data_IF_365889604923
#
_entry.id   IF_365889604923
#
_cell.length_a   1.000
_cell.length_b   1.000
_cell.length_c   1.000
_cell.angle_alpha   90.00
_cell.angle_beta   90.00
_cell.angle_gamma   90.00
#
_symmetry.space_group_name_H-M   'P 1'
#
loop_
_entity.id
_entity.type
_entity.pdbx_description
1 polymer ?
#
# COMPACT_ATOMS: atom_id res chain seq x y z
N UNK A 1 26.32 22.69 14.62
CA UNK A 1 25.04 22.81 14.03
C UNK A 1 25.16 24.13 13.89
N UNK A 2 24.56 24.43 12.51
CA UNK A 2 24.31 25.30 11.90
C UNK A 2 23.26 26.34 12.40
N UNK A 3 23.08 27.34 12.71
CA UNK A 3 22.17 27.75 13.68
C UNK A 3 20.78 28.20 12.71
N UNK A 4 20.95 27.70 11.32
CA UNK A 4 20.20 28.06 10.91
C UNK A 4 19.71 26.96 9.53
N UNK A 5 18.64 26.76 9.59
CA UNK A 5 18.51 25.38 8.62
C UNK A 5 17.17 25.44 7.88
N UNK A 6 16.92 24.94 6.64
CA UNK A 6 15.12 24.20 6.49
C UNK A 6 14.95 23.03 6.87
N UNK A 7 15.28 22.13 7.81
CA UNK A 7 15.22 20.99 8.04
C UNK A 7 15.50 21.45 9.92
N UNK A 8 14.31 21.04 10.33
CA UNK A 8 14.72 20.86 11.91
C UNK A 8 14.01 18.93 12.35
N UNK A 9 15.29 18.58 12.65
CA UNK A 9 15.25 17.16 12.91
C UNK A 9 15.58 16.93 14.37
N UNK A 10 16.45 17.86 14.76
CA UNK A 10 17.52 17.73 16.14
C UNK A 10 16.46 17.24 17.68
N UNK A 11 15.11 17.58 17.56
CA UNK A 11 14.40 17.38 18.51
C UNK A 11 13.59 15.45 18.58
N UNK A 12 14.08 14.74 19.28
CA UNK A 12 13.57 13.02 19.30
C UNK A 12 11.98 13.34 19.65
N UNK A 13 10.74 14.27 19.50
CA UNK A 13 9.22 14.52 19.77
C UNK A 13 8.89 14.55 18.76
N UNK A 14 8.13 13.74 18.29
CA UNK A 14 6.86 13.63 17.01
C UNK A 14 5.82 14.70 17.31
N UNK A 15 5.22 14.93 18.52
CA UNK A 15 4.62 16.13 18.70
C UNK A 15 5.02 17.31 18.51
N UNK A 16 6.35 17.56 18.82
CA UNK A 16 6.90 18.73 18.76
C UNK A 16 7.20 19.05 16.38
N UNK A 17 7.62 17.75 16.10
CA UNK A 17 7.63 18.24 14.54
C UNK A 17 6.16 18.30 13.85
N UNK A 18 5.41 17.15 14.41
CA UNK A 18 3.75 17.20 13.86
C UNK A 18 3.75 19.03 14.58
N UNK A 19 3.56 19.32 15.91
CA UNK A 19 2.96 20.61 16.28
C UNK A 19 3.55 21.92 15.42
N UNK A 20 5.05 21.43 15.02
CA UNK A 20 5.60 23.06 14.10
C UNK A 20 5.08 22.54 13.25
N UNK A 21 5.09 21.86 12.43
CA UNK A 21 4.40 21.39 10.61
C UNK A 21 3.19 21.78 10.60
N UNK A 22 2.34 21.56 11.81
CA UNK A 22 0.74 22.29 11.85
C UNK A 22 0.41 23.60 11.96
N UNK A 23 1.46 24.21 13.22
CA UNK A 23 1.15 25.96 13.11
C UNK A 23 1.72 26.77 11.33
N UNK A 24 3.01 25.75 11.19
CA UNK A 24 3.98 25.94 9.84
C UNK A 24 2.73 26.36 8.39
N UNK A 25 1.66 25.05 8.16
CA UNK A 25 1.10 24.83 6.94
C UNK A 25 -0.50 26.23 7.26
N UNK A 26 -0.33 26.00 8.93
CA UNK A 26 -1.84 26.81 9.20
C UNK A 26 -1.71 28.27 9.59
N UNK A 27 -0.18 28.98 9.00
CA UNK A 27 0.39 30.00 8.79
C UNK A 27 0.53 30.61 7.22
N UNK A 28 0.01 29.11 6.51
CA UNK A 28 -0.01 29.63 5.04
C UNK A 28 1.42 29.06 3.68
N UNK A 29 2.18 28.33 5.04
CA UNK A 29 3.56 27.78 4.40
C UNK A 29 3.73 26.34 4.38
N UNK A 30 4.81 25.93 3.40
CA UNK A 30 4.11 24.17 3.27
C UNK A 30 5.69 23.48 3.37
N UNK A 31 5.27 22.41 4.13
CA UNK A 31 6.72 21.60 4.77
C UNK A 31 5.74 20.20 4.73
N UNK A 32 6.91 19.27 4.80
CA UNK A 32 6.16 17.94 5.31
C UNK A 32 6.75 17.26 6.56
N UNK A 33 6.03 16.19 7.28
CA UNK A 33 6.95 15.23 8.52
C UNK A 33 6.81 13.88 8.35
N UNK A 34 8.32 13.39 8.28
CA UNK A 34 8.45 12.21 8.00
C UNK A 34 8.87 11.42 9.72
N UNK A 35 8.45 10.35 9.51
CA UNK A 35 8.31 9.30 10.82
C UNK A 35 8.50 8.14 10.83
N UNK A 36 9.00 7.51 11.43
CA UNK A 36 8.80 5.74 11.26
C UNK A 36 7.30 5.59 11.97
N UNK A 37 7.00 4.54 10.82
CA UNK A 37 5.40 3.93 10.75
C UNK A 37 4.85 4.08 11.82
N UNK A 38 5.59 3.45 13.01
CA UNK A 38 4.67 2.68 14.46
C UNK A 38 4.97 4.36 15.00
N UNK A 39 5.90 4.84 14.88
CA UNK A 39 5.58 6.08 15.88
C UNK A 39 4.86 7.12 15.42
N UNK A 40 4.81 7.68 14.49
CA UNK A 40 3.56 8.08 13.62
C UNK A 40 2.56 8.31 14.71
N UNK A 41 2.04 6.71 15.27
CA UNK A 41 0.85 7.01 15.77
C UNK A 41 0.53 7.59 17.35
N UNK A 42 2.26 8.12 17.46
CA UNK A 42 2.19 8.88 18.85
C UNK A 42 1.38 10.33 18.88
N UNK A 43 1.18 11.10 17.72
CA UNK A 43 0.67 12.04 17.18
C UNK A 43 -0.72 11.63 16.65
N UNK A 44 -1.37 10.32 16.42
CA UNK A 44 -2.68 10.23 15.99
C UNK A 44 -3.89 11.18 16.26
N UNK A 45 -3.68 11.49 18.17
CA UNK A 45 -4.42 12.57 18.60
C UNK A 45 -4.49 14.08 17.60
N UNK A 46 -2.89 14.45 17.55
CA UNK A 46 -3.12 15.73 16.92
C UNK A 46 -3.16 15.99 15.30
N UNK A 47 -3.38 14.93 14.68
CA UNK A 47 -4.06 14.80 13.18
C UNK A 47 -5.46 14.61 13.33
N UNK A 48 -6.07 14.10 14.60
CA UNK A 48 -7.54 14.17 14.51
C UNK A 48 -7.78 15.79 14.86
N UNK A 49 -7.48 16.39 15.58
CA UNK A 49 -7.45 17.78 15.89
C UNK A 49 -7.05 18.45 14.76
N UNK A 50 -5.90 18.26 14.18
CA UNK A 50 -6.10 18.83 12.96
C UNK A 50 -6.81 18.98 11.73
N UNK A 51 -7.23 17.61 11.49
CA UNK A 51 -8.81 17.16 10.17
C UNK A 51 -9.99 17.94 11.07
N UNK A 52 -9.89 17.88 12.63
CA UNK A 52 -11.32 18.74 12.76
C UNK A 52 -11.00 19.93 12.64
N UNK A 53 -9.76 20.80 12.93
CA UNK A 53 -9.73 22.12 12.45
C UNK A 53 -9.97 22.36 11.17
N UNK A 54 -9.78 21.36 10.09
CA UNK A 54 -9.91 21.58 8.77
C UNK A 54 -11.18 21.51 8.49
N UNK A 55 -12.04 21.12 8.67
CA UNK A 55 -13.54 20.42 8.46
C UNK A 55 -13.94 21.45 9.06
N UNK A 56 -14.17 21.65 10.51
CA UNK A 56 -14.45 23.24 10.41
C UNK A 56 -14.35 24.29 10.31
N UNK A 57 -12.99 24.67 9.87
CA UNK A 57 -13.02 26.08 9.12
C UNK A 57 -13.38 25.96 7.71
N UNK A 58 -13.33 24.98 7.34
CA UNK A 58 -14.20 24.83 5.27
C UNK A 58 -15.41 24.89 5.61
N UNK A 59 -16.15 23.99 6.66
CA UNK A 59 -17.61 23.73 6.39
C UNK A 59 -18.54 25.29 7.33
N UNK A 60 -17.95 25.26 8.55
CA UNK A 60 -18.56 26.58 8.96
C UNK A 60 -18.32 27.54 9.25
N UNK A 61 -17.01 28.02 8.43
CA UNK A 61 -16.11 29.65 8.67
C UNK A 61 -16.27 29.96 7.02
N UNK A 62 -17.08 30.48 6.59
CA UNK A 62 -17.02 30.75 5.14
C UNK A 62 -15.78 31.87 4.59
N UNK A 63 -15.62 32.99 5.64
CA UNK A 63 -14.83 34.36 5.78
C UNK A 63 -13.23 33.85 5.64
N UNK A 64 -12.98 32.64 5.89
CA UNK A 64 -11.63 31.50 6.24
C UNK A 64 -10.80 31.04 4.87
N UNK A 65 -9.99 31.99 4.36
CA UNK A 65 -9.20 31.17 3.12
C UNK A 65 -8.79 29.69 3.61
N UNK A 66 -8.46 28.98 2.58
CA UNK A 66 -8.25 27.65 2.15
C UNK A 66 -6.52 27.73 2.74
N UNK A 67 -6.21 26.91 3.68
CA UNK A 67 -4.79 26.51 3.96
C UNK A 67 -3.78 25.50 2.92
N UNK A 68 -2.88 25.44 3.16
CA UNK A 68 -2.25 24.77 2.63
C UNK A 68 -2.33 23.28 2.95
N UNK A 69 -2.05 21.89 2.88
CA UNK A 69 -2.39 20.79 3.09
C UNK A 69 -1.25 20.55 4.08
N UNK A 70 -1.61 19.26 5.38
CA UNK A 70 -0.73 18.84 6.33
C UNK A 70 -0.33 17.96 5.45
N UNK A 71 1.07 17.09 5.13
CA UNK A 71 1.65 16.60 4.48
C UNK A 71 2.79 16.00 5.30
N UNK A 72 2.41 14.36 5.48
CA UNK A 72 2.62 13.39 6.32
C UNK A 72 3.31 12.41 5.77
N UNK A 73 4.55 12.14 5.79
CA UNK A 73 4.98 10.73 5.60
C UNK A 73 5.51 9.09 6.52
N UNK A 74 4.55 8.25 6.12
CA UNK A 74 5.23 7.13 7.28
C UNK A 74 5.93 6.58 6.33
N UNK A 75 7.33 6.31 6.85
CA UNK A 75 8.75 5.65 6.16
C UNK A 75 9.00 4.75 7.17
N UNK A 76 10.24 3.96 6.88
CA UNK A 76 10.47 2.71 7.67
C UNK A 76 9.00 1.89 8.75
N UNK A 77 8.48 1.36 7.41
CA UNK A 77 7.45 0.77 7.55
C UNK A 77 7.33 -0.69 8.56
N UNK A 78 6.30 -1.16 8.80
CA UNK A 78 6.19 -2.42 9.18
C UNK A 78 7.02 -3.09 8.57
N UNK A 79 7.57 -3.50 7.18
CA UNK A 79 7.92 -4.38 6.70
C UNK A 79 9.43 -3.91 6.42
N UNK A 80 9.85 -2.72 7.02
CA UNK A 80 11.97 -2.29 6.46
C UNK A 80 12.33 -2.02 8.36
N UNK A 81 12.06 -2.62 9.46
CA UNK A 81 12.50 -2.28 10.59
C UNK A 81 13.93 -3.34 10.97
N UNK A 82 14.51 -4.04 10.34
CA UNK A 82 15.45 -4.56 10.45
C UNK A 82 16.20 -4.47 11.62
N UNK A 83 16.31 -3.67 12.18
CA UNK A 83 17.36 -3.89 13.42
C UNK A 83 16.52 -3.59 14.49
N UNK A 84 14.97 -3.19 14.58
CA UNK A 84 14.26 -2.47 15.68
C UNK A 84 13.12 -3.85 15.79
N UNK A 85 12.61 -4.51 15.09
CA UNK A 85 11.58 -5.89 15.69
C UNK A 85 10.40 -5.44 15.51
N UNK A 86 9.59 -5.88 16.21
CA UNK A 86 8.58 -6.10 16.37
C UNK A 86 7.57 -4.69 16.81
N UNK A 87 8.36 -3.60 18.18
CA UNK A 87 7.69 -2.87 18.02
C UNK A 87 7.87 -1.60 17.57
N UNK A 88 8.25 -1.69 16.40
CA UNK A 88 8.03 -0.75 15.24
C UNK A 88 7.36 -1.25 13.80
N UNK A 89 6.14 -2.35 14.73
CA UNK A 89 5.18 -2.66 13.77
C UNK A 89 3.87 -2.35 13.87
N UNK A 90 3.84 -0.99 13.39
CA UNK A 90 2.51 -0.57 13.63
C UNK A 90 2.02 0.25 12.34
N UNK A 91 0.90 -0.15 10.90
CA UNK A 91 0.66 0.21 9.54
C UNK A 91 -0.93 1.00 10.11
N UNK A 92 -1.48 1.00 11.38
CA UNK A 92 -2.90 1.43 11.49
C UNK A 92 -3.31 2.82 11.70
N UNK A 93 -2.26 3.65 11.32
CA UNK A 93 -2.07 5.10 11.54
C UNK A 93 -3.69 5.37 10.15
N UNK A 94 -3.39 4.52 8.87
CA UNK A 94 -4.39 4.33 7.40
C UNK A 94 -5.33 4.23 7.83
N UNK A 95 -5.52 2.57 8.92
CA UNK A 95 -7.08 2.94 9.50
C UNK A 95 -7.34 4.29 10.12
N UNK A 96 -6.86 4.19 10.97
CA UNK A 96 -7.38 5.78 12.15
C UNK A 96 -7.74 7.25 10.88
N UNK A 97 -6.77 7.24 10.06
CA UNK A 97 -7.37 8.78 9.00
C UNK A 97 -8.32 8.13 8.09
N UNK A 98 -8.24 6.75 7.67
CA UNK A 98 -9.65 6.34 6.58
C UNK A 98 -10.83 6.52 7.44
N UNK A 99 -10.92 6.45 8.95
CA UNK A 99 -12.55 6.92 9.69
C UNK A 99 -12.76 8.23 9.23
N UNK A 100 -12.23 9.32 8.83
CA UNK A 100 -12.61 10.77 9.28
C UNK A 100 -13.29 10.80 7.66
N UNK A 101 -13.46 11.81 8.15
CA UNK A 101 -14.23 12.29 6.91
C UNK A 101 -13.60 12.54 5.69
N UNK A 102 -13.52 11.45 5.00
CA UNK A 102 -12.44 11.00 3.79
C UNK A 102 -12.09 12.60 2.62
N UNK A 103 -13.33 13.05 2.55
CA UNK A 103 -13.09 14.54 1.51
C UNK A 103 -11.62 15.51 2.22
N UNK A 104 -11.36 15.25 3.17
CA UNK A 104 -10.15 15.44 4.40
C UNK A 104 -8.83 15.04 4.27
N UNK A 105 -9.20 13.97 3.89
CA UNK A 105 -8.17 12.69 3.58
C UNK A 105 -7.78 12.31 2.53
N UNK A 106 -6.34 11.93 2.26
CA UNK A 106 -5.79 11.48 0.85
C UNK A 106 -4.90 10.64 1.77
N UNK A 107 -4.75 9.39 0.87
CA UNK A 107 -3.48 7.48 1.80
C UNK A 107 -3.24 7.68 0.34
N UNK A 108 -1.93 7.59 0.27
CA UNK A 108 -1.21 7.71 -1.05
C UNK A 108 -0.08 6.07 -1.03
N UNK A 109 0.17 5.13 -1.42
CA UNK A 109 0.52 4.06 -0.87
C UNK A 109 1.73 3.91 -2.66
N UNK A 110 2.54 4.34 -2.82
CA UNK A 110 3.46 4.18 -3.79
C UNK A 110 4.60 3.11 -3.52
N UNK A 111 4.79 2.14 -5.02
CA UNK A 111 5.26 1.24 -4.70
C UNK A 111 6.78 1.66 -5.22
N UNK A 112 7.08 2.72 -5.79
CA UNK A 112 8.42 3.23 -6.24
C UNK A 112 8.53 4.28 -6.79
N UNK A 113 9.57 4.90 -6.96
CA UNK A 113 10.05 5.99 -6.37
C UNK A 113 9.28 7.29 -7.70
N UNK A 114 9.07 6.63 -8.83
CA UNK A 114 8.47 7.60 -9.68
C UNK A 114 6.95 7.71 -9.19
N UNK A 115 6.23 6.95 -8.60
CA UNK A 115 5.04 6.72 -8.06
C UNK A 115 5.04 7.81 -6.41
N UNK A 116 6.22 7.61 -5.66
CA UNK A 116 6.35 8.45 -4.69
C UNK A 116 6.33 10.02 -5.33
N UNK A 117 7.51 10.56 -6.42
CA UNK A 117 7.75 11.72 -6.90
C UNK A 117 6.53 11.75 -6.90
N UNK A 118 5.00 11.88 -7.98
CA UNK A 118 4.16 11.94 -8.53
C UNK A 118 3.19 12.34 -7.65
N UNK A 119 3.00 11.23 -6.21
CA UNK A 119 2.12 11.83 -5.62
C UNK A 119 2.75 12.96 -4.48
N UNK A 120 3.90 13.12 -4.59
CA UNK A 120 3.98 14.30 -3.71
C UNK A 120 4.08 15.71 -4.29
N UNK A 121 4.34 15.15 -5.72
CA UNK A 121 4.25 16.71 -6.57
C UNK A 121 2.41 16.53 -6.46
N UNK A 122 1.73 16.05 -6.33
CA UNK A 122 0.21 15.81 -6.49
C UNK A 122 -0.72 16.95 -5.01
N UNK A 123 0.44 16.07 -3.58
CA UNK A 123 0.39 16.65 -2.65
C UNK A 123 0.72 18.24 -2.38
N UNK A 124 1.57 18.58 -2.89
CA UNK A 124 1.95 20.25 -2.31
C UNK A 124 1.20 21.26 -3.59
N UNK A 125 0.14 20.25 -4.05
CA UNK A 125 -0.92 20.88 -4.78
C UNK A 125 -2.35 21.40 -4.40
N UNK A 126 -2.39 20.12 -3.38
CA UNK A 126 -3.74 20.12 -2.51
C UNK A 126 -4.24 21.00 -1.59
N UNK A 127 -4.87 21.37 -1.36
CA UNK A 127 -5.21 21.80 0.22
C UNK A 127 -6.40 21.63 0.81
N UNK A 128 -6.76 22.44 2.41
CA UNK A 128 -7.37 21.77 3.13
C UNK A 128 -7.39 20.01 3.26
N UNK A 129 -6.75 19.52 3.18
CA UNK A 129 -6.14 18.22 3.37
C UNK A 129 -5.50 17.42 4.28
N UNK A 130 -5.26 16.59 4.77
CA UNK A 130 -4.32 15.51 5.32
C UNK A 130 -3.61 14.81 4.38
N UNK A 131 -2.49 14.95 3.62
CA UNK A 131 -1.98 13.46 3.27
C UNK A 131 -0.65 12.95 3.78
N UNK A 132 -1.41 11.96 3.83
CA UNK A 132 -0.36 10.16 4.19
C UNK A 132 0.38 9.99 3.02
N UNK A 133 1.78 9.53 3.03
CA UNK A 133 2.29 8.93 1.89
C UNK A 133 3.09 7.76 2.57
N UNK A 134 2.30 6.83 2.57
CA UNK A 134 3.31 5.82 2.59
C UNK A 134 4.74 4.77 2.32
N UNK A 135 5.87 5.54 2.29
CA UNK A 135 7.05 5.50 1.70
C UNK A 135 7.99 4.79 1.85
N UNK A 136 8.55 3.85 1.15
CA UNK A 136 9.52 2.73 0.99
C UNK A 136 10.86 3.83 1.41
N UNK A 137 12.11 3.19 2.38
CA UNK A 137 13.20 3.66 1.92
C UNK A 137 14.23 3.12 1.80
N UNK A 138 14.30 1.54 1.41
CA UNK A 138 15.01 0.52 1.39
C UNK A 138 15.19 0.25 0.33
N UNK A 139 16.59 -0.04 -0.60
CA UNK A 139 16.52 -0.67 -1.73
C UNK A 139 15.61 -1.42 -2.47
N UNK A 140 14.62 -1.12 -3.50
CA UNK A 140 13.65 -1.89 -3.73
C UNK A 140 13.85 -1.63 -5.79
N UNK A 141 13.45 -2.58 -6.17
CA UNK A 141 12.77 -2.29 -7.48
C UNK A 141 11.97 -1.68 -7.93
N UNK A 142 12.06 -0.86 -9.29
CA UNK A 142 11.16 0.15 -10.03
C UNK A 142 10.50 -0.23 -11.12
N UNK A 143 9.39 0.17 -10.96
CA UNK A 143 8.38 -0.49 -12.11
C UNK A 143 7.71 0.50 -12.99
N UNK A 144 7.40 1.33 -12.57
CA UNK A 144 6.60 2.22 -13.82
C UNK A 144 7.34 3.69 -14.29
N UNK A 145 7.19 3.83 -15.21
CA UNK A 145 7.74 4.90 -15.83
C UNK A 145 7.17 6.87 -15.37
N UNK A 146 7.70 7.47 -15.64
CA UNK A 146 7.32 8.53 -15.06
C UNK A 146 6.05 8.88 -15.33
N UNK A 147 5.54 8.55 -16.91
CA UNK A 147 4.37 8.84 -17.28
C UNK A 147 3.05 8.07 -16.57
N UNK A 148 3.34 6.39 -16.56
CA UNK A 148 2.62 5.45 -15.61
C UNK A 148 2.09 5.94 -14.27
N UNK A 149 3.23 6.32 -13.45
CA UNK A 149 3.47 7.23 -12.19
C UNK A 149 2.53 8.24 -12.07
N UNK A 150 2.40 9.08 -13.22
CA UNK A 150 1.99 10.36 -13.23
C UNK A 150 -0.01 10.11 -13.02
N UNK A 151 0.18 9.03 -14.02
CA UNK A 151 -1.31 8.40 -14.39
C UNK A 151 -1.91 7.83 -13.11
N UNK A 152 -1.18 6.97 -12.46
CA UNK A 152 -1.80 6.05 -11.55
C UNK A 152 -1.98 7.36 -10.33
N UNK A 153 -1.16 8.30 -10.02
CA UNK A 153 -1.57 8.99 -9.00
C UNK A 153 -2.58 9.93 -9.35
N UNK A 154 -2.54 10.23 -11.07
CA UNK A 154 -4.18 11.04 -11.13
C UNK A 154 -5.30 10.51 -10.89
N UNK A 155 -5.24 8.82 -11.26
CA UNK A 155 -6.44 8.27 -11.50
C UNK A 155 -6.55 7.33 -9.74
N UNK A 156 -5.39 7.30 -9.14
CA UNK A 156 -5.26 6.44 -7.94
C UNK A 156 -5.16 5.03 -8.14
N UNK A 157 -5.20 4.28 -9.32
CA UNK A 157 -5.31 3.22 -9.78
C UNK A 157 -5.15 3.05 -10.76
N UNK A 158 -4.56 2.14 -11.41
CA UNK A 158 -4.73 1.37 -12.69
C UNK A 158 -4.33 -0.13 -12.78
N UNK A 159 -5.00 -0.97 -14.13
CA UNK A 159 -4.94 -1.53 -14.72
C UNK A 159 -3.51 -1.93 -15.12
N UNK A 160 -3.10 -3.00 -14.80
CA UNK A 160 -1.26 -2.81 -15.57
C UNK A 160 -1.28 -3.88 -16.46
N UNK A 161 -1.35 -3.33 -18.19
CA UNK A 161 -1.59 -4.16 -19.20
C UNK A 161 -0.24 -4.73 -18.98
N UNK A 162 0.74 -4.27 -18.53
CA UNK A 162 2.14 -5.39 -18.72
C UNK A 162 1.89 -6.69 -17.97
N UNK A 163 1.24 -6.11 -16.76
CA UNK A 163 1.62 -7.61 -15.58
C UNK A 163 -0.19 -8.36 -15.95
N UNK A 164 -0.83 -8.16 -16.76
CA UNK A 164 -2.22 -9.33 -17.20
C UNK A 164 -2.01 -9.66 -18.60
N UNK A 165 -2.86 -10.91 -18.52
CA UNK A 165 -3.17 -11.48 -19.50
C UNK A 165 -4.18 -11.85 -19.94
N UNK A 166 -5.20 -11.23 -19.19
CA UNK A 166 -6.72 -11.69 -20.10
C UNK A 166 -6.86 -10.55 -21.36
N UNK A 167 -7.33 -11.20 -22.32
CA UNK A 167 -7.92 -11.03 -23.73
C UNK A 167 -8.45 -9.97 -23.33
N UNK A 168 -8.84 -8.87 -24.90
CA UNK A 168 -9.40 -8.30 -24.40
C UNK A 168 -11.23 -8.77 -25.14
N UNK A 169 -11.90 -7.85 -24.16
CA UNK A 169 -13.41 -9.24 -24.20
C UNK A 169 -13.60 -9.92 -23.61
N UNK A 170 -12.66 -10.50 -22.40
CA UNK A 170 -12.84 -11.32 -22.16
C UNK A 170 -13.04 -10.80 -20.22
N UNK A 171 -12.81 -11.56 -19.25
CA UNK A 171 -13.09 -11.22 -17.79
C UNK A 171 -11.84 -12.50 -17.28
N UNK A 172 -11.21 -11.69 -16.22
CA UNK A 172 -9.70 -12.56 -15.52
C UNK A 172 -10.59 -13.84 -15.10
N UNK A 173 -9.45 -14.70 -14.98
CA UNK A 173 -10.14 -15.66 -13.89
C UNK A 173 -9.41 -15.79 -12.33
N UNK A 174 -8.86 -14.56 -12.02
CA UNK A 174 -8.86 -14.06 -10.86
C UNK A 174 -8.24 -12.70 -10.96
N UNK A 175 -8.21 -11.66 -10.33
CA UNK A 175 -8.10 -10.12 -10.06
C UNK A 175 -6.45 -10.22 -9.04
N UNK A 176 -5.58 -9.71 -9.04
CA UNK A 176 -4.67 -8.85 -8.42
C UNK A 176 -4.83 -7.63 -8.33
N UNK A 177 -4.63 -7.58 -7.11
CA UNK A 177 -4.97 -5.83 -6.63
C UNK A 177 -3.29 -5.78 -5.37
N UNK A 178 -2.98 -4.54 -5.38
CA UNK A 178 -1.96 -4.02 -4.52
C UNK A 178 -1.97 -2.65 -4.32
N UNK A 179 -1.94 -2.16 -3.07
CA UNK A 179 -1.16 -1.01 -2.11
C UNK A 179 0.04 -1.17 -1.00
N UNK A 180 1.20 -0.28 -1.59
CA UNK A 180 2.57 -0.43 -1.04
C UNK A 180 3.65 -0.90 -1.92
N UNK A 181 4.90 -1.05 -1.38
CA UNK A 181 5.77 -1.03 -1.99
C UNK A 181 6.09 -2.68 -1.86
N UNK A 182 6.08 -3.20 -0.67
CA UNK A 182 6.17 -4.88 -0.88
C UNK A 182 4.89 -5.44 -0.97
N UNK A 183 3.61 -5.07 -0.99
CA UNK A 183 2.94 -6.03 -1.60
C UNK A 183 2.69 -5.32 -3.26
N UNK A 184 2.93 -4.65 -3.63
CA UNK A 184 3.18 -4.48 -5.33
C UNK A 184 4.28 -5.50 -5.77
N UNK A 185 5.37 -5.53 -4.96
CA UNK A 185 6.98 -6.68 -5.36
C UNK A 185 6.10 -7.69 -5.40
N UNK A 186 5.83 -8.35 -4.43
CA UNK A 186 5.28 -9.75 -4.16
C UNK A 186 3.92 -10.06 -5.36
N UNK A 187 3.22 -9.23 -5.15
CA UNK A 187 1.93 -9.51 -6.24
C UNK A 187 2.34 -9.24 -7.27
N UNK A 188 3.61 -9.11 -7.83
CA UNK A 188 3.83 -9.09 -9.19
C UNK A 188 5.03 -10.50 -9.06
N UNK A 189 5.75 -10.72 -8.39
CA UNK A 189 6.38 -11.60 -8.15
C UNK A 189 5.86 -13.00 -8.50
N UNK A 190 4.48 -13.34 -7.19
CA UNK A 190 3.32 -14.23 -7.48
C UNK A 190 2.58 -14.08 -8.96
N UNK A 191 2.05 -13.21 -9.46
CA UNK A 191 2.15 -13.19 -11.04
C UNK A 191 3.37 -13.81 -11.74
N UNK A 192 3.89 -13.61 -11.42
CA UNK A 192 5.17 -13.81 -12.38
C UNK A 192 5.50 -15.60 -12.49
N UNK A 193 5.16 -15.93 -11.04
CA UNK A 193 5.51 -17.43 -10.59
C UNK A 193 4.05 -18.29 -11.68
N UNK A 194 2.71 -17.21 -11.34
CA UNK A 194 1.48 -18.17 -11.89
C UNK A 194 1.63 -17.90 -13.59
N UNK A 195 2.38 -16.96 -14.35
CA UNK A 195 2.41 -16.98 -15.81
C UNK A 195 3.50 -18.08 -16.42
N UNK A 196 4.11 -18.42 -15.42
CA UNK A 196 4.92 -20.01 -16.15
C UNK A 196 4.67 -21.02 -15.68
N UNK A 197 4.16 -21.02 -14.37
CA UNK A 197 3.39 -22.19 -13.97
C UNK A 197 1.87 -22.85 -14.44
N UNK A 198 1.36 -21.86 -14.49
CA UNK A 198 -0.54 -21.87 -14.47
C UNK A 198 -0.51 -20.70 -15.76
N UNK A 199 0.17 -21.26 -17.19
CA UNK A 199 -0.31 -20.53 -18.29
C UNK A 199 -1.63 -20.08 -18.85
N UNK A 200 -2.81 -21.09 -18.40
CA UNK A 200 -3.82 -21.13 -18.82
C UNK A 200 -4.84 -19.67 -17.87
N UNK A 201 -4.19 -19.64 -16.81
CA UNK A 201 -5.04 -18.56 -15.42
C UNK A 201 -4.66 -17.20 -16.61
N UNK A 202 -5.75 -16.22 -16.46
CA UNK A 202 -6.24 -15.14 -17.07
C UNK A 202 -6.16 -14.02 -15.32
N UNK A 203 -5.02 -13.22 -15.47
CA UNK A 203 -4.88 -12.84 -14.50
C UNK A 203 -4.87 -11.08 -14.98
N UNK A 204 -5.69 -10.69 -13.85
CA UNK A 204 -5.81 -9.09 -14.45
C UNK A 204 -5.19 -8.44 -12.87
N UNK A 205 -3.68 -7.49 -13.02
CA UNK A 205 -3.57 -6.89 -12.25
C UNK A 205 -3.80 -5.36 -11.98
N UNK A 206 -4.30 -5.01 -11.11
CA UNK A 206 -4.85 -3.77 -10.54
C UNK A 206 -3.84 -3.02 -9.27
N UNK A 207 -3.03 -2.13 -9.84
CA UNK A 207 -2.35 -1.14 -8.46
C UNK A 207 -3.02 0.18 -8.18
N UNK A 208 -2.93 0.13 -6.82
CA UNK A 208 -3.85 1.21 -6.14
C UNK A 208 -2.75 1.83 -5.40
N UNK A 209 -3.28 3.37 -5.65
CA UNK A 209 -2.32 4.52 -4.99
C UNK A 209 -3.07 4.83 -4.04
N UNK A 210 -4.50 5.55 -4.36
CA UNK A 210 -4.77 6.33 -3.59
C UNK A 210 -6.15 4.94 -3.35
N UNK A 211 -6.14 4.72 -1.71
CA UNK A 211 -6.79 3.57 -1.10
C UNK A 211 -8.33 4.55 -0.97
N UNK A 212 -8.81 5.35 -0.87
CA UNK A 212 -9.51 6.46 -0.38
C UNK A 212 -10.73 6.14 -1.60
N UNK A 213 -9.73 6.24 -2.85
CA UNK A 213 -10.70 6.22 -4.25
C UNK A 213 -11.58 4.99 -4.14
N UNK A 214 -11.62 3.91 -3.02
CA UNK A 214 -12.27 2.33 -3.27
C UNK A 214 -13.18 2.14 -2.44
N UNK A 215 -13.48 4.06 -1.53
CA UNK A 215 -14.53 3.74 -0.58
C UNK A 215 -15.57 4.58 -1.24
N UNK A 216 -16.88 3.65 -1.25
CA UNK A 216 -18.08 4.19 -1.82
C UNK A 216 -18.56 5.61 -1.74
N UNK A 217 -18.52 5.90 -0.67
CA UNK A 217 -18.93 7.44 0.40
C UNK A 217 -17.85 8.65 0.14
N UNK A 218 -15.85 7.81 0.07
CA UNK A 218 -15.66 9.19 -1.08
C UNK A 218 -15.99 10.19 -2.09
N UNK A 219 -15.52 11.64 -2.10
CA UNK A 219 -16.27 12.42 -2.65
C UNK A 219 -15.81 11.89 -4.25
N UNK A 220 -14.55 11.55 -4.31
CA UNK A 220 -13.60 10.89 -5.40
C UNK A 220 -13.77 9.27 -5.71
N UNK A 221 -14.95 9.11 -4.77
CA UNK A 221 -14.51 7.34 -4.53
C UNK A 221 -14.85 7.20 -6.22
N UNK A 222 -14.89 5.84 -6.76
CA UNK A 222 -15.15 5.50 -7.55
C UNK A 222 -16.69 4.82 -7.79
N UNK A 223 -17.41 5.08 -8.96
CA UNK A 223 -19.02 4.76 -9.16
C UNK A 223 -18.95 3.15 -8.94
N UNK A 224 -19.96 2.78 -8.94
CA UNK A 224 -20.02 0.91 -8.64
C UNK A 224 -19.64 0.41 -10.61
N UNK A 225 -19.96 1.04 -11.50
CA UNK A 225 -19.26 0.60 -12.88
C UNK A 225 -18.00 0.73 -12.42
N UNK A 226 -17.51 1.86 -12.33
CA UNK A 226 -16.05 1.73 -12.70
C UNK A 226 -15.25 0.70 -11.72
N UNK A 227 -15.39 0.80 -10.85
CA UNK A 227 -14.86 0.13 -9.34
C UNK A 227 -15.11 -1.77 -10.14
N UNK A 228 -16.02 -2.04 -10.87
CA UNK A 228 -16.66 -3.57 -11.15
C UNK A 228 -15.52 -3.53 -12.55
N UNK A 229 -15.50 -2.46 -12.86
CA UNK A 229 -14.71 -2.47 -14.23
C UNK A 229 -12.89 -2.91 -13.80
N UNK A 230 -12.47 -2.31 -12.39
CA UNK A 230 -11.54 -3.26 -11.91
C UNK A 230 -11.46 -4.53 -11.05
N UNK A 231 -12.28 -4.69 -10.80
CA UNK A 231 -12.59 -5.50 -9.77
C UNK A 231 -13.30 -7.03 -9.89
N UNK A 232 -14.23 -6.86 -11.02
CA UNK A 232 -15.09 -7.28 -11.88
C UNK A 232 -16.38 -7.52 -10.64
N UNK A 233 -17.53 -8.39 -10.89
CA UNK A 233 -18.85 -8.57 -10.23
C UNK A 233 -18.63 -9.40 -9.25
N UNK A 234 -17.91 -10.51 -9.17
CA UNK A 234 -17.86 -11.89 -8.51
C UNK A 234 -16.29 -12.64 -8.68
N UNK A 235 -15.45 -12.43 -9.42
CA UNK A 235 -14.12 -13.06 -9.46
C UNK A 235 -13.06 -12.65 -8.07
N UNK A 236 -12.58 -14.12 -7.72
CA UNK A 236 -11.86 -13.72 -6.93
C UNK A 236 -10.64 -12.73 -6.85
N UNK A 237 -10.68 -12.21 -5.89
CA UNK A 237 -9.60 -10.40 -5.86
C UNK A 237 -8.71 -10.87 -4.92
N UNK A 238 -7.68 -11.33 -5.03
CA UNK A 238 -6.37 -11.53 -4.40
C UNK A 238 -5.75 -9.89 -4.43
N UNK A 239 -5.81 -9.40 -3.05
CA UNK A 239 -5.63 -8.16 -2.37
C UNK A 239 -4.46 -8.06 -1.64
N UNK A 240 -3.14 -7.73 -1.87
CA UNK A 240 -2.40 -7.34 -1.01
C UNK A 240 -2.16 -6.00 -0.55
N UNK A 241 -1.73 -5.89 0.63
CA UNK A 241 -2.01 -5.07 1.44
C UNK A 241 -1.15 -4.22 2.25
N UNK A 242 -0.57 -2.98 2.31
CA UNK A 242 0.62 -2.83 3.31
C UNK A 242 0.15 -2.79 4.79
N UNK A 243 -1.24 -2.60 4.73
CA UNK A 243 -2.05 -2.24 6.66
C UNK A 243 -2.62 -3.11 6.74
N UNK A 244 -3.03 -3.19 8.28
CA UNK A 244 -4.54 -3.90 8.28
C UNK A 244 -5.76 -4.43 7.37
N UNK A 245 -6.46 -5.53 6.98
CA UNK A 245 -6.82 -5.53 6.08
C UNK A 245 -8.17 -5.40 6.30
N UNK A 246 -8.79 -4.62 7.75
CA UNK A 246 -10.40 -4.70 7.89
C UNK A 246 -10.45 -3.56 7.27
N UNK A 247 -9.61 -2.41 7.21
CA UNK A 247 -10.67 -1.33 5.89
C UNK A 247 -10.79 -2.09 4.80
N UNK A 248 -10.21 -2.42 3.76
CA UNK A 248 -10.19 -3.59 2.75
C UNK A 248 -12.17 -4.18 2.62
N UNK A 249 -11.91 -5.03 3.77
CA UNK A 249 -13.41 -5.84 3.96
C UNK A 249 -14.50 -4.14 4.31
N UNK A 250 -13.86 -3.17 5.38
CA UNK A 250 -15.25 -2.08 5.23
C UNK A 250 -15.26 -1.48 3.57
N UNK A 251 -14.24 -1.25 2.74
CA UNK A 251 -14.25 -0.64 1.71
C UNK A 251 -15.09 -1.62 0.53
N UNK A 252 -14.93 -2.55 0.21
CA UNK A 252 -16.12 -3.64 -0.19
C UNK A 252 -17.02 -4.04 0.23
N UNK A 253 -17.52 -4.10 1.43
CA UNK A 253 -18.84 -4.37 1.86
C UNK A 253 -20.09 -3.59 1.11
N UNK A 254 -19.70 -2.86 0.59
CA UNK A 254 -20.73 -1.49 0.26
C UNK A 254 -20.60 -1.75 -1.43
N UNK A 255 -19.30 -2.62 -1.92
CA UNK A 255 -19.26 -3.10 -3.19
C UNK A 255 -20.18 -4.37 -3.76
N UNK A 256 -20.12 -4.51 -4.90
CA UNK A 256 -20.90 -5.83 -5.70
C UNK A 256 -20.41 -7.30 -5.73
N UNK A 257 -18.61 -7.00 -5.55
CA UNK A 257 -17.71 -8.43 -5.20
C UNK A 257 -17.41 -8.50 -3.80
N UNK A 258 -17.73 -9.40 -3.41
CA UNK A 258 -17.28 -9.88 -2.09
C UNK A 258 -16.48 -11.31 -1.98
N UNK A 259 -15.68 -11.31 -3.25
CA UNK A 259 -15.05 -12.89 -3.28
C UNK A 259 -13.25 -12.06 -3.12
N UNK A 260 -12.88 -12.14 -1.97
CA UNK A 260 -11.85 -11.05 -1.27
C UNK A 260 -11.47 -11.93 -0.39
N UNK A 261 -9.57 -11.87 -1.48
CA UNK A 261 -8.51 -12.87 -0.70
C UNK A 261 -7.67 -11.84 -0.21
N UNK A 262 -7.52 -11.54 1.03
CA UNK A 262 -6.95 -10.65 1.97
C UNK A 262 -5.78 -10.74 2.59
N UNK A 263 -4.15 -10.24 1.84
CA UNK A 263 -3.07 -10.41 2.42
C UNK A 263 -2.46 -9.07 3.19
N UNK A 264 -2.48 -8.76 4.26
CA UNK A 264 -1.78 -7.57 4.85
C UNK A 264 -0.89 -7.96 6.49
N UNK A 265 -0.49 -7.01 6.87
CA UNK A 265 -0.05 -7.21 7.75
C UNK A 265 -1.52 -7.13 9.01
N UNK A 266 -0.51 -8.68 9.98
CA UNK A 266 -1.25 -9.35 10.40
C UNK A 266 -0.80 -9.78 12.05
N UNK A 267 -0.05 -8.93 12.83
CA UNK A 267 0.53 -8.18 13.82
C UNK A 267 1.73 -9.82 14.01
N UNK A 268 2.59 -10.11 13.02
CA UNK A 268 3.14 -11.05 13.29
C UNK A 268 4.82 -10.85 12.76
N UNK A 269 5.49 -10.53 13.05
CA UNK A 269 6.74 -9.91 12.86
C UNK A 269 7.63 -10.09 14.18
N UNK A 270 9.22 -9.47 13.76
CA UNK A 270 10.13 -9.88 14.58
C UNK A 270 11.49 -8.95 13.88
N UNK A 271 11.99 -9.56 14.89
CA UNK A 271 13.93 -9.04 13.58
C UNK A 271 13.81 -10.50 13.52
N UNK A 272 13.78 -10.06 11.93
CA UNK A 272 14.02 -11.24 10.81
C UNK A 272 14.73 -10.74 9.81
N UNK A 273 14.54 -11.42 8.70
CA UNK A 273 15.34 -11.60 7.29
C UNK A 273 13.68 -10.23 6.59
N UNK A 274 14.63 -9.62 5.54
CA UNK A 274 13.12 -8.53 4.95
C UNK A 274 11.82 -9.77 4.39
N UNK A 275 12.46 -10.91 3.49
CA UNK A 275 11.68 -11.99 3.05
C UNK A 275 10.40 -12.23 4.18
N UNK A 276 11.23 -12.77 5.21
CA UNK A 276 10.47 -13.77 6.42
C UNK A 276 8.95 -12.56 7.18
N UNK A 277 9.94 -11.33 7.12
CA UNK A 277 8.64 -10.70 7.60
C UNK A 277 7.89 -10.10 6.44
N UNK A 278 7.49 -10.55 5.58
CA UNK A 278 6.25 -11.19 4.33
C UNK A 278 5.57 -12.22 4.74
N UNK A 279 6.60 -13.49 4.82
CA UNK A 279 5.97 -14.61 4.81
C UNK A 279 5.29 -15.04 6.33
N UNK A 280 5.71 -13.88 7.55
CA UNK A 280 5.30 -14.01 8.97
C UNK A 280 3.48 -13.75 8.97
N UNK A 281 3.40 -12.77 7.65
CA UNK A 281 2.24 -12.07 7.08
C UNK A 281 1.27 -12.86 6.46
N UNK A 282 2.17 -13.76 5.48
CA UNK A 282 1.49 -14.70 4.72
C UNK A 282 1.23 -13.59 3.20
N UNK A 283 1.98 -12.16 3.31
CA UNK A 283 2.11 -11.52 2.10
C UNK A 283 2.94 -11.72 1.15
N UNK A 284 4.17 -12.84 1.17
CA UNK A 284 4.83 -13.34 0.18
C UNK A 284 4.42 -14.19 -0.88
N UNK A 285 4.87 -13.75 -1.81
CA UNK A 285 4.67 -14.29 -3.49
C UNK A 285 4.30 -15.50 -3.56
N UNK A 286 4.59 -16.51 -2.50
CA UNK A 286 4.54 -18.50 -2.37
C UNK A 286 2.81 -18.40 -1.84
N UNK A 287 2.38 -18.00 -0.57
CA UNK A 287 1.71 -17.27 -0.49
C UNK A 287 0.32 -16.92 -1.41
N UNK A 288 0.72 -16.13 -1.86
CA UNK A 288 0.09 -15.35 -2.97
C UNK A 288 -0.60 -16.20 -4.23
N UNK A 289 0.59 -16.91 -4.57
CA UNK A 289 -0.07 -18.23 -5.58
C UNK A 289 -0.82 -19.12 -5.29
N UNK A 290 -0.30 -19.54 -3.62
CA UNK A 290 -1.54 -20.52 -3.38
C UNK A 290 -2.79 -20.46 -3.34
N UNK A 291 -3.31 -18.90 -2.63
CA UNK A 291 -4.36 -18.70 -2.66
C UNK A 291 -4.87 -18.40 -4.02
N UNK A 292 -4.08 -17.57 -4.77
CA UNK A 292 -5.14 -17.56 -5.89
C UNK A 292 -5.43 -18.92 -7.10
N UNK A 293 -4.72 -19.82 -6.88
CA UNK A 293 -4.71 -21.38 -7.03
C UNK A 293 -5.78 -22.00 -6.57
N UNK A 294 -6.08 -21.72 -5.19
CA UNK A 294 -7.23 -22.36 -4.18
C UNK A 294 -8.51 -21.84 -4.71
N UNK A 295 -8.56 -20.49 -5.19
CA UNK A 295 -9.41 -19.88 -4.67
C UNK A 295 -10.40 -19.57 -6.32
N UNK A 296 -10.08 -20.12 -7.27
CA UNK A 296 -10.17 -19.99 -8.79
C UNK A 296 -10.79 -21.52 -8.65
N UNK A 297 -12.11 -21.69 -9.07
CA UNK A 297 -12.72 -22.50 -9.40
C UNK A 297 -12.18 -24.17 -9.75
N UNK A 298 -11.85 -24.94 -10.04
CA UNK A 298 -11.28 -26.16 -10.72
C UNK A 298 -9.75 -26.02 -11.06
N UNK A 299 -9.05 -24.68 -10.55
CA UNK A 299 -7.72 -24.88 -10.93
C UNK A 299 -7.01 -25.66 -9.91
N UNK A 300 -7.14 -25.71 -8.53
CA UNK A 300 -6.34 -26.41 -7.20
C UNK A 300 -5.79 -27.67 -7.70
N UNK A 301 -6.86 -28.50 -7.95
CA UNK A 301 -6.73 -29.85 -8.90
C UNK A 301 -5.46 -29.72 -10.23
N UNK A 302 -5.92 -28.97 -10.82
CA UNK A 302 -4.98 -28.96 -11.95
C UNK A 302 -3.74 -28.39 -11.93
N UNK A 303 -3.13 -27.85 -11.19
CA UNK A 303 -2.09 -27.27 -10.59
C UNK A 303 -1.16 -27.73 -9.31
N UNK A 304 -1.99 -28.64 -8.36
CA UNK A 304 -1.77 -29.85 -6.93
C UNK A 304 -0.38 -29.38 -6.83
N UNK A 305 0.26 -29.86 -7.80
CA UNK A 305 1.89 -30.10 -8.02
C UNK A 305 2.27 -28.45 -8.19
N UNK A 306 1.60 -27.36 -8.11
CA UNK A 306 2.58 -26.42 -7.89
C UNK A 306 2.66 -25.71 -6.39
N UNK A 307 0.86 -25.91 -5.86
CA UNK A 307 0.80 -25.79 -4.60
C UNK A 307 1.84 -26.76 -3.85
N UNK A 308 2.21 -27.52 -4.20
CA UNK A 308 3.12 -28.41 -3.28
C UNK A 308 4.79 -27.80 -3.64
N UNK A 309 4.80 -26.84 -4.26
CA UNK A 309 6.30 -26.54 -4.32
C UNK A 309 6.13 -25.24 -4.28
N UNK A 310 5.34 -24.55 -4.05
CA UNK A 310 5.20 -23.38 -3.32
C UNK A 310 5.62 -23.59 -1.56
N UNK A 311 5.14 -25.06 -1.01
CA UNK A 311 4.80 -25.05 0.14
C UNK A 311 6.77 -25.61 0.40
N UNK A 312 7.24 -26.46 -0.35
CA UNK A 312 8.43 -26.40 -0.64
C UNK A 312 9.68 -25.30 -0.82
N UNK A 313 9.23 -24.74 -0.78
CA UNK A 313 9.84 -23.35 -0.96
C UNK A 313 9.50 -22.57 0.43
N UNK A 314 8.59 -22.17 1.36
CA UNK A 314 7.91 -22.24 1.83
C UNK A 314 9.03 -22.84 2.87
N UNK A 315 8.73 -24.30 3.05
CA UNK A 315 9.61 -25.07 3.89
C UNK A 315 11.09 -24.47 4.28
N UNK A 316 11.69 -24.37 2.69
CA UNK A 316 13.45 -24.02 2.32
C UNK A 316 13.57 -22.69 2.64
N UNK A 317 12.80 -21.67 2.95
CA UNK A 317 12.60 -20.50 3.60
C UNK A 317 12.84 -20.78 5.00
N UNK A 318 12.18 -21.12 5.69
CA UNK A 318 12.13 -21.49 6.98
C UNK A 318 13.22 -21.83 7.07
N UNK A 319 13.86 -22.96 6.78
CA UNK A 319 14.99 -23.42 7.24
C UNK A 319 16.13 -22.80 7.05
N UNK A 320 16.14 -22.20 6.02
CA UNK A 320 17.42 -21.22 5.07
C UNK A 320 17.72 -19.86 5.77
N UNK A 321 17.01 -19.02 6.43
CA UNK A 321 16.80 -18.12 7.32
C UNK A 321 17.37 -18.35 8.92
N UNK A 322 17.16 -19.72 9.18
CA UNK A 322 17.58 -19.64 10.43
C UNK A 322 19.05 -20.52 10.80
N UNK A 323 19.61 -21.12 9.55
CA UNK A 323 21.03 -21.40 9.34
C UNK A 323 22.15 -20.13 8.94
N UNK A 324 21.43 -19.51 8.06
CA UNK A 324 22.37 -18.86 7.22
C UNK A 324 22.47 -17.11 7.70
N UNK A 325 20.97 -16.86 7.73
CA UNK A 325 20.58 -15.70 8.75
C UNK A 325 20.18 -14.22 7.05
N UNK A 326 19.80 -15.06 6.28
CA UNK A 326 19.96 -14.57 4.69
C UNK A 326 18.41 -15.37 3.87
N UNK A 327 18.21 -14.24 3.05
CA UNK A 327 17.06 -14.91 2.41
C UNK A 327 16.97 -15.78 1.31
N UNK A 328 16.16 -16.80 0.83
CA UNK A 328 16.87 -17.72 -0.03
C UNK A 328 16.88 -16.82 -1.74
N UNK A 329 18.14 -18.04 -2.06
CA UNK A 329 18.49 -17.37 -3.26
C UNK A 329 17.43 -16.94 -4.52
N UNK A 330 15.87 -17.50 -4.55
CA UNK A 330 15.05 -17.71 -5.34
C UNK A 330 14.45 -16.03 -5.28
N UNK A 331 14.60 -15.92 -3.93
CA UNK A 331 13.81 -14.12 -3.91
C UNK A 331 15.00 -13.30 -3.79
N UNK A 332 16.34 -13.15 -3.84
CA UNK A 332 17.15 -12.22 -3.86
C UNK A 332 17.44 -12.07 -5.22
N UNK A 333 17.59 -13.18 -6.03
CA UNK A 333 17.87 -12.72 -7.52
C UNK A 333 16.69 -12.51 -8.42
N UNK A 334 15.32 -12.67 -7.84
CA UNK A 334 13.94 -12.72 -8.49
C UNK A 334 14.25 -11.05 -9.48
N UNK A 335 13.88 -11.04 -10.87
CA UNK A 335 13.86 -9.85 -11.61
C UNK A 335 12.02 -10.48 -12.37
N UNK A 336 11.61 -9.04 -12.59
CA UNK A 336 10.77 -9.14 -13.24
C UNK A 336 11.17 -9.80 -14.74
N UNK A 337 10.66 -10.61 -15.64
CA UNK A 337 11.22 -10.89 -16.60
C UNK A 337 10.30 -11.70 -17.74
N UNK A 338 8.99 -11.15 -17.79
CA UNK A 338 7.92 -11.12 -18.40
C UNK A 338 7.96 -10.11 -19.45
N UNK A 339 7.69 -10.28 -20.81
CA UNK A 339 7.39 -9.41 -21.96
C UNK A 339 6.09 -9.08 -21.81
#
# INVERSE_FOLDING_TARGET
>A
LAPHGRMIDSMLSEHMDEGMLEAYTLTGRHGFFASYESFLRVVDSMLTQHFKWLRNSHEETPWREDVPSLNIISTSTAFQQDHNGYSHQDPGIVTHLAEKKTKYIREYFPADANTLIAAFDKSLQTKQVINLIVASKHPRLQWYSAAEAKELVNNGLKIIDWASNVPEGEEPDVVFASAGSEPNLESLAAISILRKQAPSLKIRYVNVVDLLKLKKDDPRGLSDAEFDAYFTKDKPVIFAFHGYVDILKDIFFDRHNHNLHLHGYKEEGDITTPFDMRVRNELDRFHLVKDALEVVPGVSEKYATVLQDMDLLLQKHHDYIRSEGDDIEEVRTWKWDLD
#
